data_IF_105580552651
#
_entry.id   IF_105580552651
#
_cell.length_a   1.000
_cell.length_b   1.000
_cell.length_c   1.000
_cell.angle_alpha   90.00
_cell.angle_beta   90.00
_cell.angle_gamma   90.00
#
_symmetry.space_group_name_H-M   'P 1'
#
loop_
_entity.id
_entity.type
_entity.pdbx_description
1 polymer ?
#
# COMPACT_ATOMS: atom_id res chain seq x y z
N UNK A 1 5.81 -30.23 35.82
CA UNK A 1 4.61 -29.18 34.77
C UNK A 1 5.76 -28.33 34.20
N UNK A 2 6.13 -28.60 32.89
CA UNK A 2 7.04 -27.29 31.96
C UNK A 2 6.17 -26.03 32.11
N UNK A 3 6.49 -25.46 32.54
CA UNK A 3 5.82 -23.50 32.19
C UNK A 3 5.63 -24.26 30.87
N UNK A 4 4.48 -24.26 30.15
CA UNK A 4 4.44 -24.03 28.88
C UNK A 4 4.30 -22.07 28.72
N UNK A 5 5.56 -22.15 27.90
CA UNK A 5 6.24 -20.84 27.68
C UNK A 5 5.07 -19.91 26.59
N UNK A 6 4.44 -19.36 27.02
CA UNK A 6 3.15 -18.57 26.23
C UNK A 6 3.75 -16.96 26.20
N UNK A 7 5.28 -17.01 25.19
CA UNK A 7 5.71 -15.95 24.88
C UNK A 7 5.11 -16.42 23.33
N UNK A 8 4.70 -15.42 22.44
CA UNK A 8 4.63 -15.87 21.01
C UNK A 8 5.87 -15.70 20.62
N UNK A 9 5.99 -17.19 19.65
CA UNK A 9 7.40 -17.31 19.14
C UNK A 9 8.31 -16.32 18.62
N UNK A 10 8.96 -15.67 19.01
CA UNK A 10 9.57 -14.48 18.38
C UNK A 10 10.64 -14.56 16.89
N UNK A 11 10.60 -15.85 16.97
CA UNK A 11 10.87 -16.55 15.22
C UNK A 11 9.93 -16.39 13.89
N UNK A 12 8.77 -16.24 14.83
CA UNK A 12 7.49 -16.29 13.87
C UNK A 12 7.27 -15.00 13.93
N UNK A 13 7.15 -13.84 14.76
CA UNK A 13 7.28 -12.63 14.91
C UNK A 13 8.03 -12.23 13.67
N UNK A 14 9.22 -12.23 13.41
CA UNK A 14 10.52 -11.78 13.01
C UNK A 14 10.16 -12.28 11.51
N UNK A 15 10.03 -13.22 11.40
CA UNK A 15 9.76 -13.90 9.92
C UNK A 15 8.10 -12.99 9.14
N UNK A 16 7.28 -13.17 9.68
CA UNK A 16 6.39 -12.34 8.85
C UNK A 16 6.54 -10.75 9.08
N UNK A 17 7.30 -10.07 10.01
CA UNK A 17 7.65 -8.89 9.51
C UNK A 17 8.34 -8.64 8.41
N UNK A 18 9.36 -9.63 8.28
CA UNK A 18 10.30 -9.63 7.01
C UNK A 18 9.80 -9.84 6.12
N UNK A 19 8.62 -10.92 5.95
CA UNK A 19 7.34 -11.27 4.80
C UNK A 19 6.84 -9.73 4.23
N UNK A 20 6.35 -9.16 5.23
CA UNK A 20 5.72 -7.67 5.41
C UNK A 20 6.39 -6.59 4.29
N UNK A 21 7.96 -6.58 4.77
CA UNK A 21 8.91 -5.20 4.48
C UNK A 21 9.30 -5.42 3.04
N UNK A 22 9.50 -7.29 2.64
CA UNK A 22 9.91 -7.99 1.25
C UNK A 22 8.61 -7.32 0.47
N UNK A 23 7.58 -7.70 0.94
CA UNK A 23 6.15 -7.34 -0.09
C UNK A 23 6.19 -5.80 0.13
N UNK A 24 6.02 -5.08 1.06
CA UNK A 24 6.13 -3.29 1.30
C UNK A 24 7.43 -3.10 -0.19
N UNK A 25 9.07 -3.65 0.28
CA UNK A 25 9.54 -2.81 -0.57
C UNK A 25 9.24 -3.63 -2.35
N UNK A 26 8.82 -4.41 -2.98
CA UNK A 26 8.22 -5.29 -3.92
C UNK A 26 6.85 -4.37 -4.53
N UNK A 27 6.27 -4.06 -3.76
CA UNK A 27 5.47 -2.99 -4.44
C UNK A 27 5.71 -1.30 -4.66
N UNK A 28 6.55 -1.08 -3.73
CA UNK A 28 6.91 0.37 -3.72
C UNK A 28 8.55 -0.04 -5.52
N UNK A 29 8.89 -0.34 -5.15
CA UNK A 29 9.67 -1.08 -6.72
C UNK A 29 8.61 -1.11 -7.50
N UNK A 30 7.60 -2.01 -8.21
CA UNK A 30 6.29 -2.25 -8.84
C UNK A 30 6.15 -0.97 -9.40
N UNK A 31 5.70 0.04 -8.25
CA UNK A 31 5.52 1.73 -8.84
C UNK A 31 6.68 2.56 -9.26
N UNK A 32 7.49 2.21 -8.85
CA UNK A 32 9.18 2.40 -9.25
C UNK A 32 9.16 2.23 -10.93
N UNK A 33 8.77 0.77 -10.98
CA UNK A 33 9.29 0.36 -12.68
C UNK A 33 7.67 0.92 -13.53
N UNK A 34 6.63 0.69 -13.07
CA UNK A 34 6.03 1.76 -13.75
C UNK A 34 6.05 3.43 -13.88
N UNK A 35 6.72 4.07 -13.30
CA UNK A 35 7.43 5.07 -13.28
C UNK A 35 8.61 4.82 -14.89
N UNK A 36 9.17 4.77 -14.57
CA UNK A 36 10.25 4.02 -15.38
C UNK A 36 9.52 3.69 -17.04
N UNK A 37 8.84 2.97 -16.99
CA UNK A 37 7.96 2.72 -18.13
C UNK A 37 7.37 3.61 -18.85
N UNK A 38 6.97 4.72 -18.32
CA UNK A 38 6.26 6.23 -18.42
C UNK A 38 7.76 6.94 -19.79
N UNK A 39 9.14 7.03 -18.97
CA UNK A 39 10.07 7.19 -19.18
C UNK A 39 10.63 6.81 -20.45
N UNK A 40 10.64 5.33 -20.43
CA UNK A 40 10.76 4.48 -21.74
C UNK A 40 10.11 4.60 -22.50
N UNK A 41 8.91 4.79 -22.45
CA UNK A 41 7.77 4.76 -24.12
C UNK A 41 8.08 6.37 -24.19
N UNK A 42 8.08 7.03 -23.55
CA UNK A 42 8.31 8.96 -23.97
C UNK A 42 6.62 9.52 -23.85
N UNK A 43 7.02 10.63 -24.25
CA UNK A 43 5.81 11.21 -24.21
C UNK A 43 5.48 11.85 -25.41
N UNK A 44 3.84 11.26 -25.47
CA UNK A 44 2.82 11.47 -26.63
C UNK A 44 2.35 12.90 -26.49
N UNK A 45 2.06 13.60 -27.75
CA UNK A 45 1.59 14.58 -27.88
C UNK A 45 -0.27 14.88 -27.05
N UNK A 46 0.18 15.65 -26.44
CA UNK A 46 -1.33 15.98 -25.55
C UNK A 46 -2.27 16.13 -26.61
N UNK A 47 -3.87 15.27 -26.90
CA UNK A 47 -4.40 15.52 -27.31
C UNK A 47 -5.70 16.68 -26.64
N UNK A 48 -6.42 17.57 -27.22
CA UNK A 48 -7.66 18.12 -26.39
C UNK A 48 -8.15 18.07 -25.56
N UNK A 49 -8.85 18.82 -24.72
CA UNK A 49 -9.63 19.56 -24.15
C UNK A 49 -10.52 18.19 -22.61
N UNK A 50 -10.68 16.86 -24.10
CA UNK A 50 -11.28 16.04 -23.81
C UNK A 50 -10.86 14.96 -22.50
N UNK A 51 -9.63 15.20 -23.03
CA UNK A 51 -8.29 14.05 -22.31
C UNK A 51 -7.96 14.54 -20.92
N UNK A 52 -8.14 15.69 -20.25
CA UNK A 52 -8.12 16.64 -19.16
C UNK A 52 -8.87 16.35 -18.28
N UNK A 53 -10.35 15.52 -18.71
CA UNK A 53 -11.18 15.59 -17.65
C UNK A 53 -11.28 14.09 -17.68
N UNK A 54 -10.74 13.34 -18.44
CA UNK A 54 -10.46 11.73 -17.84
C UNK A 54 -9.10 11.73 -17.01
N UNK A 55 -8.07 12.13 -17.08
CA UNK A 55 -7.16 12.51 -16.26
C UNK A 55 -7.72 13.13 -15.16
N UNK A 56 -8.13 13.90 -15.02
CA UNK A 56 -9.13 14.47 -13.32
C UNK A 56 -9.45 13.46 -13.08
N UNK A 57 -10.35 12.24 -14.04
CA UNK A 57 -10.95 11.31 -12.92
C UNK A 57 -10.40 10.57 -12.75
N UNK A 58 -9.15 10.46 -13.18
CA UNK A 58 -8.31 9.07 -12.36
C UNK A 58 -7.71 9.42 -11.38
N UNK A 59 -7.20 11.35 -11.66
CA UNK A 59 -6.50 11.51 -10.43
C UNK A 59 -7.53 11.34 -9.18
N UNK A 60 -9.02 11.47 -9.48
CA UNK A 60 -9.69 11.77 -7.98
C UNK A 60 -9.90 10.08 -7.56
N UNK A 61 -10.08 9.56 -8.57
CA UNK A 61 -9.87 7.93 -8.47
C UNK A 61 -8.78 7.45 -7.49
N UNK A 62 -7.51 7.66 -8.38
CA UNK A 62 -6.11 7.18 -7.47
C UNK A 62 -6.01 8.07 -6.12
N UNK A 63 -6.67 8.78 -5.92
CA UNK A 63 -6.87 9.76 -4.42
C UNK A 63 -7.81 9.10 -3.47
N UNK A 64 -9.07 8.88 -3.97
CA UNK A 64 -9.47 8.31 -3.33
C UNK A 64 -9.10 7.02 -2.94
N UNK A 65 -8.20 6.01 -4.12
CA UNK A 65 -7.85 4.81 -3.42
C UNK A 65 -6.66 5.01 -2.26
N UNK A 66 -6.16 5.89 -2.09
CA UNK A 66 -4.76 5.96 -1.51
C UNK A 66 -5.13 6.34 0.10
N UNK A 67 -6.56 7.63 0.06
CA UNK A 67 -7.20 7.99 1.25
C UNK A 67 -8.01 6.23 1.68
N UNK A 68 -8.51 5.61 0.93
CA UNK A 68 -9.22 4.75 1.30
C UNK A 68 -8.27 3.59 1.60
N UNK A 69 -6.82 3.56 1.43
CA UNK A 69 -6.06 2.46 2.08
C UNK A 69 -5.62 2.94 3.54
N UNK A 70 -5.49 4.29 3.91
CA UNK A 70 -5.36 4.52 5.33
C UNK A 70 -6.74 4.18 5.99
N UNK A 71 -7.74 4.50 5.93
CA UNK A 71 -9.18 4.13 6.26
C UNK A 71 -8.74 2.75 6.66
N UNK A 72 -9.12 1.83 6.13
CA UNK A 72 -8.93 0.27 5.35
C UNK A 72 -8.37 0.08 6.44
N UNK A 73 -6.69 0.20 6.59
CA UNK A 73 -5.48 0.13 8.04
C UNK A 73 -6.42 0.01 8.99
N UNK A 74 -6.79 1.69 9.42
CA UNK A 74 -7.18 1.76 10.22
C UNK A 74 -8.35 0.61 11.36
N UNK A 75 -9.19 0.44 10.07
CA UNK A 75 -10.44 -0.17 10.34
C UNK A 75 -9.94 -1.81 10.83
N UNK A 76 -8.92 -2.46 9.71
CA UNK A 76 -8.56 -3.59 9.55
C UNK A 76 -7.70 -4.03 11.00
N UNK A 77 -6.51 -3.16 11.31
CA UNK A 77 -5.76 -2.88 12.67
C UNK A 77 -6.73 -3.19 14.01
N UNK A 78 -7.58 -2.07 13.73
CA UNK A 78 -8.76 -2.38 14.86
C UNK A 78 -9.07 -3.78 15.41
N UNK A 79 -9.61 -4.14 13.90
CA UNK A 79 -10.13 -5.66 13.81
C UNK A 79 -9.34 -6.58 14.56
N UNK A 80 -8.18 -6.72 14.12
CA UNK A 80 -6.59 -6.93 14.48
C UNK A 80 -6.49 -7.31 15.83
N UNK A 81 -6.63 -6.37 16.74
CA UNK A 81 -6.54 -5.91 18.30
C UNK A 81 -7.62 -6.08 18.63
N UNK A 82 -8.97 -6.38 18.00
CA UNK A 82 -9.95 -7.24 19.33
C UNK A 82 -9.98 -8.68 19.06
N UNK A 83 -9.41 -9.12 18.02
CA UNK A 83 -9.67 -10.51 17.61
C UNK A 83 -8.00 -11.27 18.11
N UNK A 84 -7.31 -10.39 18.24
CA UNK A 84 -5.60 -11.08 18.92
C UNK A 84 -5.10 -12.11 17.60
N UNK A 85 -5.49 -12.15 16.22
CA UNK A 85 -5.35 -12.61 15.10
C UNK A 85 -4.05 -11.96 14.14
N UNK A 86 -2.82 -12.33 14.32
CA UNK A 86 -1.95 -11.68 13.17
C UNK A 86 -2.25 -11.76 12.42
N UNK A 87 -2.74 -13.03 11.67
CA UNK A 87 -3.29 -13.15 10.17
C UNK A 87 -4.11 -11.55 9.63
N UNK A 88 -4.87 -11.25 10.42
CA UNK A 88 -5.86 -10.46 10.01
C UNK A 88 -4.76 -8.98 10.39
N UNK A 89 -3.55 -8.56 10.85
CA UNK A 89 -2.89 -8.12 10.73
C UNK A 89 -1.88 -7.60 9.75
N UNK A 90 -1.55 -8.83 9.13
CA UNK A 90 -0.70 -9.10 7.92
C UNK A 90 -2.46 -8.74 6.70
N UNK A 91 -3.24 -9.09 6.69
CA UNK A 91 -4.10 -8.90 5.68
C UNK A 91 -4.20 -7.66 5.71
N UNK A 92 -4.27 -6.67 6.74
CA UNK A 92 -4.66 -5.17 6.54
C UNK A 92 -3.46 -4.37 6.16
N UNK A 93 -2.36 -5.14 6.30
CA UNK A 93 -1.09 -4.11 5.45
C UNK A 93 -1.10 -4.86 4.32
N UNK A 94 -1.64 -6.18 3.98
CA UNK A 94 -1.51 -6.31 2.44
C UNK A 94 -2.64 -6.03 1.31
N UNK A 95 -3.60 -5.80 2.10
CA UNK A 95 -4.80 -5.15 1.18
C UNK A 95 -4.30 -3.03 1.15
N UNK A 96 -3.95 -2.79 1.91
CA UNK A 96 -4.08 -1.57 2.13
C UNK A 96 -2.09 -1.01 1.31
N UNK A 97 -1.16 -2.21 1.36
CA UNK A 97 -0.23 -2.26 0.27
C UNK A 97 -0.86 -2.32 -1.41
N UNK A 98 -1.67 -2.93 -1.68
CA UNK A 98 -2.49 -3.16 -3.01
C UNK A 98 -3.22 -1.71 -3.27
N UNK A 99 -4.29 -1.17 -2.67
CA UNK A 99 -5.04 -0.30 -2.38
C UNK A 99 -3.81 1.08 -2.66
N UNK A 100 -2.64 1.27 -2.14
CA UNK A 100 -1.91 2.02 -2.65
C UNK A 100 -1.19 1.92 -3.98
N UNK A 101 -1.21 0.79 -4.60
CA UNK A 101 -0.38 0.39 -5.48
C UNK A 101 -1.34 0.89 -7.16
N UNK A 102 -2.93 0.80 -6.70
CA UNK A 102 -3.77 1.25 -7.59
C UNK A 102 -3.71 2.15 -8.20
N UNK A 103 -3.23 3.41 -7.29
CA UNK A 103 -2.83 4.86 -7.84
C UNK A 103 -1.76 5.00 -8.58
N UNK A 104 -0.89 3.76 -8.32
CA UNK A 104 0.00 4.14 -9.48
C UNK A 104 0.37 3.47 -10.67
N UNK A 105 -1.23 2.24 -10.86
CA UNK A 105 -1.29 1.58 -11.77
C UNK A 105 -2.36 2.71 -12.75
N UNK A 106 -3.21 3.32 -11.78
CA UNK A 106 -3.85 4.55 -12.27
C UNK A 106 -3.02 5.28 -12.95
N UNK A 107 -2.03 5.84 -12.38
CA UNK A 107 -0.86 7.08 -13.15
C UNK A 107 -0.49 6.48 -14.32
N UNK A 108 -0.37 5.31 -14.46
CA UNK A 108 0.64 4.93 -15.66
C UNK A 108 -0.72 4.55 -16.82
N UNK A 109 -1.76 4.31 -16.20
CA UNK A 109 -3.13 4.38 -17.20
C UNK A 109 -3.40 5.93 -17.76
N UNK A 110 -3.07 7.04 -17.03
CA UNK A 110 -3.24 8.13 -17.51
C UNK A 110 -1.94 8.41 -18.59
N UNK A 111 -0.48 8.09 -18.11
CA UNK A 111 -0.01 8.77 -19.34
C UNK A 111 0.12 7.92 -20.56
N UNK A 112 -0.26 6.58 -20.60
CA UNK A 112 -0.58 5.82 -21.74
C UNK A 112 -1.79 6.61 -22.26
N UNK A 113 -3.07 6.76 -21.54
CA UNK A 113 -4.02 7.46 -22.25
C UNK A 113 -4.26 8.80 -22.62
N UNK A 114 -3.72 9.66 -22.01
CA UNK A 114 -4.37 10.76 -21.93
C UNK A 114 -3.15 11.91 -22.36
N UNK A 115 -1.62 11.15 -21.94
CA UNK A 115 -0.43 11.81 -22.22
C UNK A 115 -0.37 13.03 -21.79
N UNK A 116 -0.77 13.29 -20.37
CA UNK A 116 -1.29 14.59 -19.90
C UNK A 116 0.34 15.22 -18.99
N UNK A 117 0.14 16.06 -18.70
CA UNK A 117 1.83 16.75 -18.00
C UNK A 117 2.08 16.10 -16.30
N UNK A 118 0.52 16.03 -15.97
CA UNK A 118 0.44 15.74 -14.39
C UNK A 118 0.20 14.58 -13.77
N UNK A 119 0.67 13.53 -15.12
CA UNK A 119 0.09 11.99 -14.84
C UNK A 119 1.37 11.48 -13.48
N UNK A 120 2.40 12.40 -13.55
CA UNK A 120 3.39 11.91 -12.02
C UNK A 120 2.87 12.22 -10.86
N UNK A 121 1.95 12.91 -10.83
CA UNK A 121 1.03 13.25 -9.61
C UNK A 121 0.77 11.97 -8.86
N UNK A 122 -0.07 10.76 -9.35
CA UNK A 122 -0.53 10.31 -9.05
C UNK A 122 0.75 9.27 -8.94
N UNK A 123 1.47 8.89 -9.38
CA UNK A 123 2.89 8.09 -8.63
C UNK A 123 3.44 8.80 -7.44
N UNK A 124 3.41 9.90 -7.44
CA UNK A 124 4.36 10.41 -6.25
C UNK A 124 2.80 10.15 -5.36
N UNK A 125 1.90 10.28 -5.50
CA UNK A 125 0.72 9.66 -4.53
C UNK A 125 0.85 8.38 -4.29
N UNK A 126 1.12 8.03 -4.75
CA UNK A 126 1.23 5.80 -4.64
C UNK A 126 2.44 6.28 -3.77
N UNK A 127 3.31 6.82 -4.01
CA UNK A 127 4.71 6.47 -3.02
C UNK A 127 5.25 6.67 -2.02
N UNK A 128 4.19 8.45 -1.99
CA UNK A 128 3.92 8.51 -0.20
C UNK A 128 2.94 8.04 0.43
N UNK A 129 1.74 7.30 -0.11
CA UNK A 129 0.82 6.27 0.42
C UNK A 129 1.75 4.89 0.92
N UNK A 130 2.45 4.76 0.20
CA UNK A 130 3.73 3.35 0.40
C UNK A 130 4.30 3.95 1.78
N UNK A 131 5.24 5.26 1.62
CA UNK A 131 5.53 5.83 3.02
C UNK A 131 4.82 5.56 4.52
N UNK A 132 3.65 5.89 4.46
CA UNK A 132 2.74 6.17 5.33
C UNK A 132 2.23 4.76 5.63
N UNK A 133 2.65 3.94 4.88
CA UNK A 133 1.86 2.63 5.52
C UNK A 133 3.41 1.83 5.86
N UNK A 134 4.03 1.99 6.19
CA UNK A 134 5.78 1.60 6.55
C UNK A 134 6.00 0.77 7.60
N UNK A 135 5.80 -0.66 7.82
CA UNK A 135 5.50 -1.80 8.73
C UNK A 135 6.28 -2.11 10.04
N UNK A 136 5.86 -1.07 10.73
CA UNK A 136 6.77 -1.15 12.16
C UNK A 136 6.22 -2.36 13.06
N UNK A 137 7.90 -2.79 13.64
CA UNK A 137 7.46 -3.60 15.05
C UNK A 137 6.64 -3.63 15.72
N UNK A 138 6.15 -2.35 16.00
CA UNK A 138 5.38 -2.68 17.21
C UNK A 138 4.02 -2.72 17.19
N UNK A 139 3.68 -2.79 15.53
CA UNK A 139 2.36 -3.19 15.55
C UNK A 139 2.43 -4.41 15.23
N UNK A 140 3.02 -5.11 15.00
CA UNK A 140 3.19 -7.24 15.34
C UNK A 140 3.55 -7.32 16.60
N UNK A 141 4.38 -7.15 17.41
CA UNK A 141 4.48 -6.80 19.11
C UNK A 141 2.97 -6.85 19.68
N UNK A 142 2.55 -5.60 19.50
CA UNK A 142 0.98 -5.49 19.87
C UNK A 142 -0.20 -6.38 19.46
N UNK A 143 -0.32 -6.70 18.38
CA UNK A 143 -0.94 -7.71 18.10
C UNK A 143 -0.85 -9.23 18.74
N UNK A 144 0.57 -9.49 18.88
CA UNK A 144 0.93 -10.80 19.52
C UNK A 144 0.90 -10.59 21.30
N UNK A 145 0.42 -9.98 21.58
CA UNK A 145 0.95 -10.07 22.77
C UNK A 145 -0.82 -10.08 23.76
N UNK A 146 -0.95 -11.70 24.05
CA UNK A 146 -2.38 -11.91 24.36
C UNK A 146 -2.57 -11.10 25.74
N UNK A 147 -3.70 -10.62 26.24
CA UNK A 147 -4.38 -9.68 27.14
C UNK A 147 -4.68 -11.23 27.79
N UNK A 148 -4.35 -11.43 29.07
CA UNK A 148 -4.79 -12.15 30.38
C UNK A 148 -5.89 -11.17 30.94
N UNK A 149 -7.24 -11.34 30.32
CA UNK A 149 -7.98 -11.05 31.53
C UNK A 149 -8.32 -12.57 32.08
#
# INVERSE_FOLDING_TARGET
MQPLNSQPDERTIAARLRTLRILWFAILCSIGLFFLLTIFIGKRPHTSSETDAVSFVFMAVGASSVLASVIVKMKLLARAFETQRIENLVSAFIVSFALTEVAGILGLLDFLVTGERYYYLLFVLAAVGMLLHVPKREHVISASYRSRI
#
